data_IF_708860806821
#
_entry.id   IF_708860806821
#
_cell.length_a   1.000
_cell.length_b   1.000
_cell.length_c   1.000
_cell.angle_alpha   90.00
_cell.angle_beta   90.00
_cell.angle_gamma   90.00
#
_symmetry.space_group_name_H-M   'P 1'
#
loop_
_entity.id
_entity.type
_entity.pdbx_description
1 polymer ?
#
# COMPACT_ATOMS: atom_id res chain seq x y z
N UNK A 1 -19.63 -23.91 -16.97
CA UNK A 1 -18.72 -23.11 -16.45
C UNK A 1 -18.88 -22.15 -15.91
N UNK A 2 -18.91 -21.98 -14.68
CA UNK A 2 -19.11 -20.49 -14.17
C UNK A 2 -17.81 -19.68 -14.25
N UNK A 3 -16.99 -19.01 -15.11
CA UNK A 3 -16.35 -18.21 -15.58
C UNK A 3 -16.21 -17.17 -14.46
N UNK A 4 -15.26 -16.78 -13.88
CA UNK A 4 -14.44 -16.02 -12.62
C UNK A 4 -15.95 -15.18 -12.66
N UNK A 5 -16.06 -15.35 -11.18
CA UNK A 5 -16.95 -14.47 -9.77
C UNK A 5 -15.95 -13.43 -9.34
N UNK A 6 -16.21 -12.20 -10.10
CA UNK A 6 -15.05 -11.08 -9.52
C UNK A 6 -15.65 -10.96 -7.86
N UNK A 7 -15.13 -10.91 -7.11
CA UNK A 7 -14.66 -10.81 -5.39
C UNK A 7 -14.84 -8.93 -5.43
N UNK A 8 -16.02 -8.79 -5.16
CA UNK A 8 -16.11 -7.27 -4.33
C UNK A 8 -15.48 -7.24 -3.11
N UNK A 9 -14.21 -6.54 -3.08
CA UNK A 9 -13.29 -6.22 -1.95
C UNK A 9 -14.04 -5.85 -0.55
N UNK A 10 -14.52 -6.81 0.16
CA UNK A 10 -15.36 -6.35 1.59
C UNK A 10 -15.94 -5.22 1.83
N UNK A 11 -16.46 -4.57 0.85
CA UNK A 11 -16.76 -3.11 1.28
C UNK A 11 -18.47 -2.40 0.38
N UNK A 12 -19.48 -2.44 1.01
CA UNK A 12 -20.86 -2.00 0.75
C UNK A 12 -20.52 -0.57 -0.12
N UNK A 13 -21.40 -0.52 -1.06
CA UNK A 13 -21.46 0.93 -2.21
C UNK A 13 -20.96 2.01 -1.39
N UNK A 14 -21.98 2.10 -0.43
CA UNK A 14 -21.54 3.15 0.28
C UNK A 14 -20.32 3.97 0.90
N UNK A 15 -19.51 2.66 1.23
CA UNK A 15 -18.37 2.62 2.14
C UNK A 15 -17.27 2.68 0.90
N UNK A 16 -17.60 2.48 -0.66
CA UNK A 16 -17.04 2.20 -1.84
C UNK A 16 -17.11 4.03 -1.96
N UNK A 17 -18.48 4.57 -2.22
CA UNK A 17 -18.52 5.94 -2.26
C UNK A 17 -17.34 7.19 -1.75
N UNK A 18 -17.44 6.78 0.24
CA UNK A 18 -16.78 7.32 1.10
C UNK A 18 -15.30 7.02 0.47
N UNK A 19 -14.69 6.01 0.02
CA UNK A 19 -13.50 5.66 -0.45
C UNK A 19 -13.10 6.40 -1.65
N UNK A 20 -13.84 6.70 -2.78
CA UNK A 20 -13.52 7.26 -4.00
C UNK A 20 -13.34 9.06 -3.70
N UNK A 21 -14.55 9.33 -2.40
CA UNK A 21 -14.47 10.74 -2.32
C UNK A 21 -13.13 11.04 -1.53
N UNK A 22 -12.96 10.46 -0.75
CA UNK A 22 -11.48 10.15 0.27
C UNK A 22 -10.05 10.38 -0.58
N UNK A 23 -10.32 9.69 -1.31
CA UNK A 23 -9.68 9.32 -2.19
C UNK A 23 -8.99 10.48 -3.66
N UNK A 24 -10.32 11.18 -3.91
CA UNK A 24 -10.28 12.60 -4.66
C UNK A 24 -9.83 13.67 -3.92
N UNK A 25 -10.38 13.81 -2.58
CA UNK A 25 -9.68 15.20 -1.82
C UNK A 25 -8.89 15.06 -1.53
N UNK A 26 -8.04 14.00 -1.35
CA UNK A 26 -6.82 13.66 -0.89
C UNK A 26 -5.72 14.11 -1.49
N UNK A 27 -6.06 13.36 -2.67
CA UNK A 27 -4.91 13.46 -4.22
C UNK A 27 -5.11 15.21 -4.78
N UNK A 28 -6.04 15.94 -4.27
CA UNK A 28 -6.44 17.33 -4.79
C UNK A 28 -6.09 18.26 -3.77
N UNK A 29 -5.85 17.78 -2.29
CA UNK A 29 -5.15 18.51 -1.44
C UNK A 29 -3.52 18.07 -1.51
N UNK A 30 -3.19 16.70 -1.95
CA UNK A 30 -1.78 16.70 -2.11
C UNK A 30 -1.15 17.48 -3.37
N UNK A 31 -2.07 17.40 -3.94
CA UNK A 31 -1.57 18.69 -5.51
C UNK A 31 -1.14 19.88 -4.68
N UNK A 32 -2.30 20.41 -4.35
CA UNK A 32 -2.66 21.70 -3.62
C UNK A 32 -1.10 21.87 -3.00
N UNK A 33 -1.11 21.10 -1.90
CA UNK A 33 0.15 21.31 -0.78
C UNK A 33 1.14 21.17 -1.67
N UNK A 34 1.90 20.55 -2.46
CA UNK A 34 2.87 20.55 -3.42
C UNK A 34 3.28 21.43 -4.46
N UNK A 35 2.17 21.74 -4.67
CA UNK A 35 2.12 23.02 -5.52
C UNK A 35 2.87 24.51 -4.96
N UNK A 36 2.25 24.42 -3.63
CA UNK A 36 2.59 25.91 -2.76
C UNK A 36 4.58 25.37 -2.76
N UNK A 37 5.21 24.38 -2.97
CA UNK A 37 6.27 23.96 -3.03
C UNK A 37 7.87 24.49 -3.78
N UNK A 38 8.44 25.09 -3.22
CA UNK A 38 9.40 25.32 -4.57
C UNK A 38 10.26 24.44 -5.28
N UNK A 39 9.82 23.40 -6.28
CA UNK A 39 9.98 22.47 -6.97
C UNK A 39 11.05 22.71 -7.52
N UNK A 40 12.28 22.09 -7.94
CA UNK A 40 13.12 22.75 -8.08
C UNK A 40 13.26 22.48 -9.94
N UNK A 41 12.75 22.27 -11.08
CA UNK A 41 12.64 21.68 -12.23
C UNK A 41 11.51 21.84 -12.64
N UNK A 42 11.01 22.86 -13.69
CA UNK A 42 9.91 22.94 -15.07
C UNK A 42 9.27 21.65 -15.44
N UNK A 43 9.67 20.49 -15.39
CA UNK A 43 9.84 19.27 -15.99
C UNK A 43 9.49 18.10 -14.89
N UNK A 44 9.72 18.26 -14.00
CA UNK A 44 9.48 17.04 -12.75
C UNK A 44 8.06 17.40 -12.21
N UNK A 45 6.92 16.05 -12.94
CA UNK A 45 5.62 16.52 -12.17
C UNK A 45 5.39 16.84 -10.76
N UNK A 46 4.26 17.32 -10.47
CA UNK A 46 3.83 17.90 -8.81
C UNK A 46 3.47 16.86 -7.84
N UNK A 47 2.99 16.04 -9.06
CA UNK A 47 2.31 14.65 -8.46
C UNK A 47 3.12 13.82 -9.17
N UNK A 48 3.69 12.50 -8.54
CA UNK A 48 3.73 11.27 -9.63
C UNK A 48 2.77 10.47 -9.45
N UNK A 49 2.62 9.60 -10.61
CA UNK A 49 1.28 8.89 -11.08
C UNK A 49 0.90 7.59 -9.45
N UNK A 50 2.19 6.81 -8.93
CA UNK A 50 2.35 5.95 -8.35
C UNK A 50 1.09 6.61 -7.22
N UNK A 51 1.03 7.44 -6.46
CA UNK A 51 0.25 8.46 -5.79
C UNK A 51 -1.35 8.32 -5.92
N UNK A 52 -1.79 7.81 -7.31
CA UNK A 52 -2.90 7.32 -7.83
C UNK A 52 -3.22 5.86 -7.62
N UNK A 53 -2.36 4.84 -7.29
CA UNK A 53 -2.43 3.57 -7.00
C UNK A 53 -2.32 3.58 -5.41
N UNK A 54 -1.55 4.70 -4.85
CA UNK A 54 -1.54 4.63 -3.71
C UNK A 54 -2.49 4.69 -2.53
N UNK A 55 -3.52 5.95 -3.22
CA UNK A 55 -4.70 6.61 -2.93
C UNK A 55 -5.48 5.34 -2.96
N UNK A 56 -5.93 4.44 -4.00
CA UNK A 56 -6.66 3.67 -3.87
C UNK A 56 -6.28 2.25 -3.11
N UNK A 57 -5.50 1.67 -2.32
CA UNK A 57 -4.91 1.16 -1.76
C UNK A 57 -5.68 1.71 -0.20
N UNK A 58 -4.79 3.02 0.00
CA UNK A 58 -5.47 3.84 1.37
C UNK A 58 -6.63 3.97 1.65
N UNK A 59 -7.64 4.29 0.90
CA UNK A 59 -9.03 4.54 0.89
C UNK A 59 -9.80 3.24 0.66
N UNK A 60 -9.55 2.63 -0.48
CA UNK A 60 -10.50 1.07 -0.32
C UNK A 60 -10.15 0.28 0.11
N UNK A 61 -8.92 0.03 0.77
CA UNK A 61 -8.92 -1.30 1.53
C UNK A 61 -7.73 -1.10 2.78
N UNK A 62 -8.17 0.00 3.29
CA UNK A 62 -7.22 0.50 4.50
C UNK A 62 -6.39 -0.28 5.83
N UNK A 63 -7.33 -1.52 5.62
CA UNK A 63 -6.67 -2.26 6.67
C UNK A 63 -5.30 -3.20 6.37
N UNK A 64 -5.32 -3.29 4.86
CA UNK A 64 -4.13 -3.43 4.25
C UNK A 64 -2.60 -3.23 4.69
N UNK A 65 -1.66 -4.46 4.98
CA UNK A 65 -0.95 -4.50 5.44
C UNK A 65 0.41 -2.80 4.49
N UNK A 66 -0.02 -3.40 3.46
CA UNK A 66 0.32 -2.58 2.12
C UNK A 66 -0.10 -1.41 2.23
N UNK A 67 -0.98 -0.67 2.67
CA UNK A 67 -1.59 0.45 2.61
C UNK A 67 -0.78 1.44 3.61
N UNK A 68 -0.10 0.68 4.87
CA UNK A 68 0.15 0.94 5.88
C UNK A 68 0.85 2.18 5.61
N UNK A 69 1.46 3.38 6.84
CA UNK A 69 1.88 4.89 5.82
C UNK A 69 3.66 3.70 6.09
N UNK A 70 3.83 2.95 6.37
CA UNK A 70 5.69 2.55 6.60
C UNK A 70 5.63 2.37 4.88
N UNK A 71 4.83 1.10 4.55
CA UNK A 71 5.04 0.71 3.14
C UNK A 71 4.43 1.94 2.42
N UNK A 72 3.68 2.76 2.38
CA UNK A 72 3.40 4.13 1.36
C UNK A 72 4.90 4.86 1.17
N UNK A 73 4.82 5.37 2.56
CA UNK A 73 5.99 6.20 2.64
C UNK A 73 8.08 5.50 1.75
N UNK A 74 8.11 4.15 2.93
CA UNK A 74 9.44 3.83 2.42
C UNK A 74 8.85 3.27 1.22
N UNK A 75 8.07 2.10 0.82
CA UNK A 75 8.00 1.84 -0.43
C UNK A 75 8.14 2.48 -1.90
N UNK A 76 7.57 3.58 -1.57
CA UNK A 76 7.77 4.87 -2.51
C UNK A 76 8.94 5.45 -2.42
N UNK A 77 9.59 5.81 -1.67
CA UNK A 77 11.07 6.31 -1.45
C UNK A 77 11.92 5.44 -1.63
N UNK A 78 11.87 4.34 -1.36
CA UNK A 78 13.03 3.23 -2.05
C UNK A 78 13.22 2.63 -2.99
N UNK A 79 11.57 2.82 -3.37
CA UNK A 79 11.61 2.23 -4.53
C UNK A 79 12.49 3.38 -5.83
N UNK A 80 12.07 4.29 -5.75
CA UNK A 80 12.67 5.26 -6.41
C UNK A 80 14.08 5.53 -6.70
N UNK A 81 14.94 5.53 -5.45
CA UNK A 81 16.27 5.22 -4.87
C UNK A 81 16.74 4.02 -5.70
N UNK A 82 16.30 3.09 -5.70
CA UNK A 82 16.43 1.87 -6.86
C UNK A 82 15.95 1.89 -8.29
N UNK A 83 15.33 2.45 -8.38
CA UNK A 83 15.35 3.14 -10.18
C UNK A 83 16.34 3.77 -10.52
N UNK A 84 16.13 5.14 -9.82
CA UNK A 84 17.86 5.59 -9.92
C UNK A 84 18.90 4.74 -9.95
N UNK A 85 18.84 4.29 -9.13
CA UNK A 85 20.50 3.47 -9.18
C UNK A 85 20.44 2.84 -10.22
N UNK A 86 19.00 1.81 -10.83
CA UNK A 86 19.37 1.12 -12.16
C UNK A 86 19.70 1.78 -13.00
N UNK A 87 18.67 2.92 -13.43
CA UNK A 87 19.08 3.70 -14.78
C UNK A 87 20.49 4.14 -14.78
N UNK A 88 21.05 4.69 -13.75
CA UNK A 88 22.03 4.81 -13.72
C UNK A 88 23.49 3.80 -13.77
N UNK A 89 23.36 2.76 -13.69
CA UNK A 89 23.96 1.27 -14.00
C UNK A 89 23.72 0.61 -15.02
N UNK A 90 22.85 1.09 -15.69
CA UNK A 90 22.47 -0.07 -16.68
C UNK A 90 22.16 0.75 -17.90
N UNK A 91 22.72 0.17 -19.07
CA UNK A 91 22.80 1.36 -20.25
C UNK A 91 21.89 1.29 -20.76
N UNK A 92 21.18 0.04 -20.96
CA UNK A 92 19.77 -0.30 -21.94
C UNK A 92 18.87 0.27 -21.12
N UNK A 93 17.50 1.41 -21.36
CA UNK A 93 16.64 1.40 -20.35
C UNK A 93 15.69 -0.16 -20.39
N UNK A 94 15.55 -0.28 -21.38
CA UNK A 94 14.34 -1.70 -21.00
C UNK A 94 15.00 -2.61 -19.82
N UNK A 95 16.14 -2.87 -19.95
CA UNK A 95 16.44 -3.61 -18.92
C UNK A 95 16.82 -3.18 -17.81
N UNK A 96 17.11 -2.08 -17.60
CA UNK A 96 17.02 -0.99 -16.33
C UNK A 96 15.85 -0.87 -15.72
N UNK A 97 14.68 -1.02 -16.32
CA UNK A 97 13.42 -0.99 -16.38
C UNK A 97 13.25 -2.19 -15.19
N UNK A 98 13.31 -3.17 -16.41
CA UNK A 98 12.97 -4.74 -15.07
C UNK A 98 14.31 -4.74 -13.48
N UNK A 99 15.21 -4.76 -13.91
CA UNK A 99 16.13 -4.48 -12.89
C UNK A 99 15.68 -3.63 -11.86
N UNK A 100 15.09 -2.15 -12.18
CA UNK A 100 14.28 -1.37 -11.27
C UNK A 100 13.39 -2.03 -10.14
N UNK A 101 12.54 -2.31 -10.90
CA UNK A 101 10.79 -2.60 -10.40
C UNK A 101 11.35 -4.15 -9.83
N UNK A 102 12.46 -5.34 -10.18
CA UNK A 102 13.04 -6.45 -9.66
C UNK A 102 13.55 -6.04 -8.35
N UNK A 103 14.51 -5.17 -8.09
CA UNK A 103 15.45 -4.56 -7.19
C UNK A 103 14.28 -3.97 -5.83
N UNK A 104 13.42 -3.15 -6.62
CA UNK A 104 12.86 -2.95 -6.02
C UNK A 104 11.53 -3.10 -5.03
N UNK A 105 10.96 -4.76 -5.67
CA UNK A 105 10.20 -5.46 -5.03
C UNK A 105 11.23 -5.71 -3.84
N UNK A 106 12.57 -6.42 -4.29
CA UNK A 106 13.31 -7.00 -3.39
C UNK A 106 13.82 -5.96 -2.28
N UNK A 107 14.03 -4.60 -2.84
CA UNK A 107 14.33 -3.68 -1.56
C UNK A 107 13.16 -3.41 -0.03
N UNK A 108 12.23 -3.43 -0.88
CA UNK A 108 10.60 -3.18 -0.05
C UNK A 108 10.60 -4.31 0.80
N UNK A 109 10.78 -5.85 0.29
CA UNK A 109 10.65 -7.23 0.99
C UNK A 109 11.57 -6.81 2.26
N UNK A 110 12.90 -6.67 2.12
CA UNK A 110 13.80 -6.49 3.10
C UNK A 110 13.51 -5.85 4.26
N UNK A 111 13.14 -4.61 3.70
CA UNK A 111 12.65 -3.44 4.81
C UNK A 111 11.20 -3.42 4.76
N UNK A 112 10.51 -4.36 4.80
CA UNK A 112 9.16 -4.70 5.04
C UNK A 112 8.31 -3.57 4.86
N UNK A 113 8.44 -3.14 3.42
CA UNK A 113 7.24 -1.38 3.43
C UNK A 113 7.04 -2.02 2.03
N UNK A 114 6.75 -3.43 2.01
CA UNK A 114 6.31 -3.39 0.46
C UNK A 114 5.03 -2.91 0.00
N UNK A 115 4.91 -1.99 -1.01
CA UNK A 115 3.77 -1.37 -1.17
C UNK A 115 3.88 -1.80 -2.99
N UNK A 116 2.63 -2.06 -3.60
CA UNK A 116 3.34 -2.24 -5.15
C UNK A 116 3.06 -0.42 -5.98
N UNK A 117 2.78 0.25 -5.62
CA UNK A 117 2.69 1.42 -6.01
C UNK A 117 4.45 1.88 -6.56
N UNK A 118 4.97 1.27 -5.22
CA UNK A 118 6.24 1.96 -5.43
C UNK A 118 7.17 0.56 -6.53
N UNK A 119 7.02 -0.15 -6.47
CA UNK A 119 7.24 -0.61 -8.50
C UNK A 119 6.92 0.52 -9.36
N UNK A 120 6.08 0.64 -9.70
CA UNK A 120 5.60 2.03 -10.59
C UNK A 120 6.75 3.16 -10.44
N UNK A 121 6.67 3.58 -9.09
CA UNK A 121 7.49 4.54 -8.61
C UNK A 121 9.42 4.40 -9.30
N UNK A 122 9.75 2.95 -8.97
CA UNK A 122 11.31 2.64 -9.45
C UNK A 122 10.59 2.86 -11.26
N UNK A 123 9.91 1.89 -11.58
CA UNK A 123 9.71 2.30 -13.01
C UNK A 123 10.01 3.68 -13.60
N UNK A 124 8.92 4.90 -12.89
CA UNK A 124 9.09 6.06 -13.10
C UNK A 124 10.46 6.78 -13.22
N UNK A 125 11.33 6.49 -12.19
CA UNK A 125 12.62 7.17 -12.34
C UNK A 125 13.77 6.40 -13.87
N UNK A 126 12.94 5.44 -14.22
CA UNK A 126 13.44 4.41 -15.20
C UNK A 126 13.28 5.32 -16.83
N UNK A 127 12.23 5.53 -16.69
CA UNK A 127 11.65 5.82 -18.14
C UNK A 127 10.65 7.42 -18.36
N UNK A 128 11.42 7.65 -16.64
CA UNK A 128 10.64 9.18 -16.86
C UNK A 128 11.42 10.55 -17.56
N UNK A 129 10.89 11.64 -17.70
CA UNK A 129 11.38 13.04 -18.47
C UNK A 129 12.89 13.03 -17.98
N UNK A 130 13.48 13.79 -18.94
CA UNK A 130 14.58 14.44 -18.70
C UNK A 130 14.87 15.23 -17.41
N UNK A 131 13.76 15.77 -17.40
CA UNK A 131 13.97 16.62 -16.12
C UNK A 131 13.27 15.17 -14.52
N UNK A 132 13.36 14.24 -14.84
CA UNK A 132 13.70 13.26 -13.54
C UNK A 132 14.37 12.73 -13.13
N UNK A 133 15.19 12.47 -14.91
CA UNK A 133 16.53 11.88 -14.95
C UNK A 133 17.63 13.00 -14.40
N UNK A 134 17.44 14.42 -14.38
CA UNK A 134 18.48 15.25 -14.05
C UNK A 134 17.89 15.53 -12.40
N UNK A 135 16.95 15.34 -11.81
CA UNK A 135 16.83 14.97 -10.75
C UNK A 135 17.99 14.14 -10.06
N UNK A 136 17.78 13.30 -10.38
CA UNK A 136 18.23 11.31 -10.14
C UNK A 136 17.79 11.53 -8.76
N UNK A 137 18.65 11.25 -7.51
CA UNK A 137 17.91 10.82 -6.35
C UNK A 137 17.53 11.89 -5.80
N UNK A 138 17.27 13.35 -6.44
CA UNK A 138 16.59 14.23 -5.49
C UNK A 138 14.89 13.87 -5.57
N UNK A 139 15.05 12.99 -6.72
CA UNK A 139 13.22 12.46 -7.31
C UNK A 139 12.40 12.07 -6.16
N UNK A 140 13.07 10.86 -5.50
CA UNK A 140 12.81 10.12 -4.60
C UNK A 140 12.42 10.94 -3.24
N UNK A 141 13.00 12.48 -3.09
CA UNK A 141 12.56 13.06 -1.69
C UNK A 141 11.38 13.76 -2.19
N UNK A 142 12.01 14.78 -3.31
CA UNK A 142 11.00 15.81 -3.82
C UNK A 142 11.05 15.43 -5.17
N UNK A 143 9.70 14.82 -5.72
CA UNK A 143 7.94 15.09 -4.96
C UNK A 143 8.15 13.81 -4.50
N UNK A 144 8.91 12.75 -4.75
CA UNK A 144 7.92 11.45 -4.67
C UNK A 144 7.46 11.46 -3.08
N UNK A 145 8.45 11.62 -1.61
CA UNK A 145 8.46 11.22 -0.41
C UNK A 145 7.81 12.36 -0.04
N UNK A 146 7.49 13.87 -0.77
CA UNK A 146 7.05 15.09 -0.33
C UNK A 146 5.50 14.10 -0.63
N UNK A 147 4.95 13.69 -2.10
CA UNK A 147 3.78 13.80 -1.50
C UNK A 147 3.36 12.43 -0.93
N UNK A 148 4.04 11.80 -0.81
CA UNK A 148 3.86 10.25 0.09
C UNK A 148 3.42 10.74 1.58
N UNK A 149 3.97 11.53 1.76
CA UNK A 149 3.97 12.50 3.25
C UNK A 149 2.71 12.54 3.05
N UNK A 150 2.44 13.53 2.66
CA UNK A 150 1.21 14.92 2.08
C UNK A 150 -0.34 13.50 2.39
N UNK A 151 0.01 12.52 1.22
CA UNK A 151 -1.22 11.80 1.07
C UNK A 151 -1.23 11.14 2.31
N UNK A 152 -0.64 10.51 2.87
CA UNK A 152 -0.59 9.83 4.43
C UNK A 152 -1.28 10.69 5.19
N UNK A 153 -0.59 11.75 5.64
CA UNK A 153 -1.00 12.39 6.45
C UNK A 153 -2.71 12.96 6.14
N UNK A 154 -2.85 13.07 5.23
CA UNK A 154 -4.37 13.61 4.49
C UNK A 154 -5.19 12.31 5.02
N UNK A 155 -4.73 11.44 4.71
CA UNK A 155 -5.30 10.16 4.79
C UNK A 155 -5.67 9.32 6.33
N UNK A 156 -4.56 10.07 7.22
CA UNK A 156 -5.03 9.78 8.51
C UNK A 156 -5.96 10.68 8.66
N UNK A 157 -5.95 12.23 8.33
CA UNK A 157 -7.15 13.10 9.26
C UNK A 157 -8.60 12.73 8.38
N UNK A 158 -8.69 12.32 7.69
CA UNK A 158 -10.11 11.96 6.49
C UNK A 158 -10.45 10.48 7.40
N UNK A 159 -9.62 9.73 7.75
CA UNK A 159 -9.99 8.13 8.42
C UNK A 159 -10.87 8.49 9.70
N UNK A 160 -9.73 9.71 10.73
CA UNK A 160 -9.79 9.93 11.66
C UNK A 160 -11.55 10.69 11.78
N UNK A 161 -11.54 11.37 10.47
CA UNK A 161 -13.17 12.01 10.66
C UNK A 161 -14.23 11.69 10.54
N UNK A 162 -14.26 10.32 9.46
CA UNK A 162 -14.96 9.22 9.41
C UNK A 162 -15.16 8.21 10.42
N UNK A 163 -14.52 8.44 11.49
CA UNK A 163 -14.46 7.08 12.47
C UNK A 163 -14.00 5.79 12.20
N UNK A 164 -12.70 5.77 11.03
CA UNK A 164 -12.39 5.06 10.13
C UNK A 164 -10.89 4.75 11.19
N UNK A 165 -10.22 3.21 11.07
CA UNK A 165 -9.25 3.01 11.68
C UNK A 165 -8.21 3.10 10.60
N UNK A 166 -7.32 4.00 10.33
CA UNK A 166 -5.93 4.11 9.43
C UNK A 166 -5.40 5.19 10.14
N UNK A 167 -3.60 4.83 10.49
CA UNK A 167 -3.33 3.55 10.44
C UNK A 167 -4.42 2.68 10.87
N UNK A 168 -4.20 1.20 10.42
CA UNK A 168 -5.09 0.10 11.28
C UNK A 168 -3.92 -0.25 12.40
N UNK A 169 -4.92 -0.62 13.10
CA UNK A 169 -4.45 -1.37 14.25
C UNK A 169 -4.84 -2.51 14.68
N UNK A 170 -3.78 -3.46 14.26
CA UNK A 170 -4.41 -5.29 14.11
C UNK A 170 -5.11 -5.44 15.41
N UNK A 171 -6.06 -6.04 15.29
CA UNK A 171 -7.16 -6.55 16.35
C UNK A 171 -6.02 -7.45 17.58
N UNK A 172 -6.19 -7.13 19.12
CA UNK A 172 -5.57 -7.36 19.95
C UNK A 172 -6.52 -8.89 20.10
N UNK A 173 -5.68 -9.98 19.77
CA UNK A 173 -6.40 -10.80 19.87
C UNK A 173 -6.08 -11.30 21.49
N UNK A 174 -7.24 -11.73 21.97
CA UNK A 174 -7.29 -12.28 23.16
C UNK A 174 -6.71 -13.73 23.11
N UNK A 175 -5.97 -14.15 23.62
CA UNK A 175 -5.06 -16.15 23.59
C UNK A 175 -6.70 -16.20 24.50
N UNK A 176 -8.13 -17.14 23.97
CA UNK A 176 -8.84 -17.32 24.19
C UNK A 176 -8.83 -18.56 23.23
N UNK A 177 -8.69 -19.75 23.76
CA UNK A 177 -8.49 -21.23 22.74
C UNK A 177 -10.07 -21.11 22.12
N UNK A 178 -9.41 -20.95 20.76
CA UNK A 178 -10.65 -21.54 19.31
C UNK A 178 -10.68 -22.77 19.70
N UNK A 179 -12.35 -23.04 19.76
CA UNK A 179 -12.68 -24.90 20.53
C UNK A 179 -12.39 -25.34 19.44
N UNK A 180 -11.14 -26.25 19.53
CA UNK A 180 -10.35 -27.48 19.04
C UNK A 180 -9.56 -26.93 18.07
N UNK A 181 -8.90 -25.45 17.74
CA UNK A 181 -7.69 -25.12 16.94
C UNK A 181 -6.81 -24.16 17.61
N UNK A 182 -5.58 -24.91 17.60
CA UNK A 182 -4.74 -24.06 18.11
C UNK A 182 -4.05 -23.20 16.94
N UNK A 183 -3.34 -22.21 17.89
CA UNK A 183 -2.63 -21.49 17.01
C UNK A 183 -1.30 -21.60 16.08
N UNK A 184 -0.95 -23.09 16.63
CA UNK A 184 0.26 -23.64 15.44
C UNK A 184 -0.59 -24.47 14.79
N UNK A 185 -1.91 -24.94 14.67
CA UNK A 185 -2.76 -25.54 13.68
C UNK A 185 -2.72 -24.41 12.53
N UNK A 186 -3.05 -22.77 12.65
CA UNK A 186 -3.12 -22.20 11.64
C UNK A 186 -2.08 -22.17 10.80
N UNK A 187 -0.65 -22.03 11.65
CA UNK A 187 0.39 -21.59 11.18
C UNK A 187 1.05 -22.68 10.05
N UNK A 188 0.41 -24.34 10.75
CA UNK A 188 1.00 -25.34 9.69
C UNK A 188 -0.16 -25.27 8.42
N UNK A 189 -1.39 -24.58 8.33
CA UNK A 189 -1.96 -24.36 7.73
C UNK A 189 -1.36 -23.42 6.36
N UNK A 190 -0.87 -22.38 7.13
CA UNK A 190 -0.18 -21.45 6.28
C UNK A 190 0.41 -21.71 5.32
N UNK A 191 1.36 -22.50 6.46
CA UNK A 191 2.73 -22.91 6.03
C UNK A 191 2.33 -24.16 4.41
N UNK A 192 1.09 -24.90 4.73
CA UNK A 192 0.77 -26.10 3.57
C UNK A 192 0.07 -25.58 2.46
N UNK A 193 -0.43 -24.10 2.67
CA UNK A 193 -1.35 -23.71 1.83
C UNK A 193 -0.36 -22.55 0.43
N UNK A 194 0.80 -22.90 0.91
CA UNK A 194 2.10 -22.12 -0.14
C UNK A 194 1.22 -20.60 -0.38
N UNK A 195 0.43 -20.01 -0.31
CA UNK A 195 0.06 -18.76 -0.41
C UNK A 195 -0.06 -17.44 0.25
N UNK A 196 0.18 -16.40 0.12
CA UNK A 196 0.51 -14.80 0.60
C UNK A 196 -0.53 -14.24 0.35
N UNK A 197 -1.47 -14.54 1.22
CA UNK A 197 -2.70 -13.82 1.96
C UNK A 197 -2.28 -12.23 2.59
N UNK A 198 -2.73 -11.32 2.52
CA UNK A 198 -3.20 -10.06 2.99
C UNK A 198 -3.74 -9.59 4.13
N UNK A 199 -3.58 -10.45 4.95
CA UNK A 199 -4.41 -10.00 6.31
C UNK A 199 -2.91 -10.03 7.51
N UNK A 200 -2.96 -9.23 8.27
CA UNK A 200 -1.67 -9.86 9.69
C UNK A 200 -2.46 -10.75 10.28
N UNK A 201 -1.53 -11.65 11.00
CA UNK A 201 -1.76 -12.26 11.52
C UNK A 201 -2.67 -12.41 12.79
N UNK A 202 -2.94 -11.48 13.60
CA UNK A 202 -3.56 -10.91 14.91
C UNK A 202 -5.13 -10.56 14.09
N UNK A 203 -5.12 -9.83 12.76
CA UNK A 203 -6.32 -9.96 11.68
C UNK A 203 -6.93 -11.25 11.82
N UNK A 204 -6.26 -12.30 11.60
CA UNK A 204 -7.11 -13.55 11.22
C UNK A 204 -7.18 -14.28 11.88
N UNK A 205 -6.46 -14.33 13.56
CA UNK A 205 -7.19 -15.06 14.46
C UNK A 205 -8.10 -14.30 15.38
N UNK A 206 -8.36 -13.03 14.93
CA UNK A 206 -9.58 -12.23 15.77
C UNK A 206 -10.84 -12.70 14.90
N UNK A 207 -10.91 -12.55 13.12
CA UNK A 207 -11.49 -13.42 12.38
C UNK A 207 -11.82 -14.82 12.70
N UNK A 208 -11.21 -15.54 13.34
CA UNK A 208 -11.08 -17.05 13.38
C UNK A 208 -12.40 -17.15 15.03
N UNK A 209 -11.92 -16.27 15.56
CA UNK A 209 -12.83 -15.51 17.20
C UNK A 209 -13.93 -15.67 17.07
N UNK A 210 -13.88 -14.71 15.94
CA UNK A 210 -15.42 -13.83 15.44
C UNK A 210 -16.18 -15.19 14.71
N UNK A 211 -15.52 -15.90 14.10
CA UNK A 211 -16.49 -16.89 12.98
C UNK A 211 -17.07 -18.39 14.40
N UNK A 212 -15.90 -18.27 15.43
CA UNK A 212 -16.53 -19.33 16.84
C UNK A 212 -17.72 -19.19 17.01
N UNK A 213 -17.88 -17.85 17.62
CA UNK A 213 -18.84 -17.27 18.34
C UNK A 213 -19.76 -17.07 17.49
N UNK A 214 -20.09 -17.12 16.14
CA UNK A 214 -21.40 -17.25 15.09
C UNK A 214 -21.62 -18.81 15.08
N UNK A 215 -20.34 -19.83 15.22
CA UNK A 215 -20.83 -21.02 15.11
C UNK A 215 -21.69 -22.01 16.36
N UNK A 216 -20.80 -21.44 17.60
CA UNK A 216 -21.59 -21.49 18.86
C UNK A 216 -23.13 -20.95 18.96
N UNK A 217 -23.47 -19.34 18.36
CA UNK A 217 -24.22 -18.86 18.48
C UNK A 217 -25.74 -19.59 17.57
N UNK A 218 -24.91 -20.15 16.72
CA UNK A 218 -25.98 -21.27 15.82
C UNK A 218 -26.28 -22.66 16.44
N UNK A 219 -25.46 -23.16 16.90
CA UNK A 219 -25.35 -24.42 17.66
C UNK A 219 -26.23 -24.37 19.07
N UNK A 220 -27.00 -23.44 19.24
CA UNK A 220 -27.64 -23.46 20.60
C UNK A 220 -29.30 -23.03 20.27
N UNK A 221 -29.27 -23.00 18.85
CA UNK A 221 -30.81 -23.00 18.46
C UNK A 221 -31.32 -24.72 17.42
#
# INVERSE_FOLDING_TARGET
MQFFKPILAGATLAERLIACLGAAIAISLTIVVCSGLPLAATDVPIIVAPLGASAVLVFAVPSSPLAQPWPVLGGNVISTLVGVAAFNAVPNTTIAAGVAVGGAILAMSLLRCLHPPGGAAALTAVIGSQGIHAAGYSFAFAPVGINSIALVSIAMFLHRATARNYPHEPAIASPRPIAGLHAADIDAALADMHGSFDISRQDLDALLNHAERHAKLRSKL
#
